data_IF_042589628799
#
_entry.id   IF_042589628799
#
_cell.length_a   1.000
_cell.length_b   1.000
_cell.length_c   1.000
_cell.angle_alpha   90.00
_cell.angle_beta   90.00
_cell.angle_gamma   90.00
#
_symmetry.space_group_name_H-M   'P 1'
#
loop_
_entity.id
_entity.type
_entity.pdbx_description
1 polymer ?
#
# COMPACT_ATOMS: atom_id res chain seq x y z
N UNK A 1 0.87 10.68 -14.16
CA UNK A 1 0.32 9.81 -15.08
C UNK A 1 0.82 9.03 -15.96
N UNK A 2 0.85 7.73 -15.61
CA UNK A 2 1.07 6.39 -15.73
C UNK A 2 0.14 5.68 -16.90
N UNK A 3 0.82 5.82 -17.82
CA UNK A 3 0.19 5.27 -19.14
C UNK A 3 1.04 3.46 -19.09
N UNK A 4 0.14 3.03 -19.60
CA UNK A 4 0.44 1.76 -20.02
C UNK A 4 1.23 0.32 -19.33
N UNK A 5 0.63 -0.66 -18.82
CA UNK A 5 1.24 -2.12 -18.88
C UNK A 5 0.38 -2.75 -18.18
N UNK A 6 -0.86 -2.83 -18.59
CA UNK A 6 -1.90 -3.73 -17.67
C UNK A 6 -2.94 -4.08 -18.68
N UNK A 7 -3.05 -4.87 -19.10
CA UNK A 7 -3.97 -5.37 -20.39
C UNK A 7 -5.46 -4.41 -20.66
N UNK A 8 -5.66 -3.91 -20.38
CA UNK A 8 -7.01 -3.11 -22.07
C UNK A 8 -8.57 -2.86 -20.49
N UNK A 9 -8.59 -3.58 -19.73
CA UNK A 9 -9.75 -3.36 -18.91
C UNK A 9 -9.67 -1.66 -17.89
N UNK A 10 -10.68 -1.27 -18.73
CA UNK A 10 -10.83 0.06 -17.59
C UNK A 10 -11.35 0.14 -16.25
N UNK A 11 -9.93 0.87 -15.74
CA UNK A 11 -10.11 0.53 -14.33
C UNK A 11 -11.36 1.42 -13.76
N UNK A 12 -12.11 0.25 -13.53
CA UNK A 12 -13.49 0.56 -12.24
C UNK A 12 -12.76 2.20 -11.60
N UNK A 13 -13.95 3.16 -11.44
CA UNK A 13 -13.57 4.08 -10.84
C UNK A 13 -14.06 3.74 -9.12
N UNK A 14 -12.81 3.94 -7.94
CA UNK A 14 -13.22 3.94 -6.64
C UNK A 14 -14.44 4.88 -6.40
N UNK A 15 -14.97 3.49 -5.93
CA UNK A 15 -16.02 3.99 -4.93
C UNK A 15 -16.14 4.82 -4.21
N UNK A 16 -17.12 5.34 -3.25
CA UNK A 16 -16.92 6.24 -1.98
C UNK A 16 -17.03 5.17 -1.36
N UNK A 17 -17.86 4.51 -1.10
CA UNK A 17 -18.55 3.27 0.16
C UNK A 17 -17.50 2.09 0.23
N UNK A 18 -16.48 1.82 -0.71
CA UNK A 18 -14.79 0.87 0.04
C UNK A 18 -14.17 1.71 0.59
N UNK A 19 -14.06 3.02 -0.02
CA UNK A 19 -13.14 4.04 0.78
C UNK A 19 -13.59 4.36 2.19
N UNK A 20 -14.73 4.47 1.96
CA UNK A 20 -15.27 5.12 4.01
C UNK A 20 -14.73 3.78 4.56
N UNK A 21 -15.53 2.52 4.29
CA UNK A 21 -15.42 1.12 5.07
C UNK A 21 -13.95 0.19 5.04
N UNK A 22 -12.65 1.17 3.72
CA UNK A 22 -11.75 1.05 4.25
C UNK A 22 -11.11 2.24 5.31
N UNK A 23 -11.11 3.18 5.17
CA UNK A 23 -10.68 4.19 6.38
C UNK A 23 -10.81 3.67 7.85
N UNK A 24 -12.26 3.32 7.73
CA UNK A 24 -12.82 3.38 9.54
C UNK A 24 -12.10 1.90 9.71
N UNK A 25 -11.96 1.12 9.12
CA UNK A 25 -11.24 -0.04 9.35
C UNK A 25 -9.71 0.56 9.44
N UNK A 26 -9.33 1.23 8.94
CA UNK A 26 -7.31 1.50 8.37
C UNK A 26 -7.08 2.34 9.42
N UNK A 27 -7.75 3.12 10.08
CA UNK A 27 -7.51 4.25 10.65
C UNK A 27 -8.12 4.84 11.83
N UNK A 28 -7.55 5.41 13.24
CA UNK A 28 -8.34 5.43 14.09
C UNK A 28 -8.88 6.79 14.46
N UNK A 29 -10.17 6.73 14.84
CA UNK A 29 -10.92 7.94 15.03
C UNK A 29 -9.88 9.02 15.59
N UNK A 30 -9.62 9.86 14.45
CA UNK A 30 -9.17 11.31 14.69
C UNK A 30 -7.71 11.66 13.77
N UNK A 31 -7.46 10.28 12.70
CA UNK A 31 -6.40 10.33 12.24
C UNK A 31 -6.41 11.66 11.25
N UNK A 32 -5.14 12.15 11.10
CA UNK A 32 -5.46 13.45 9.61
C UNK A 32 -5.03 12.82 8.44
N UNK A 33 -5.70 12.30 7.25
CA UNK A 33 -6.04 11.59 5.90
C UNK A 33 -5.55 12.95 4.98
N UNK A 34 -3.93 12.68 4.76
CA UNK A 34 -3.66 13.00 3.36
C UNK A 34 -3.72 12.50 1.99
N UNK A 35 -4.17 12.99 0.99
CA UNK A 35 -4.19 12.32 -0.23
C UNK A 35 -4.34 13.44 -1.54
N UNK A 36 -5.05 12.56 -2.77
CA UNK A 36 -4.44 13.32 -4.35
C UNK A 36 -5.07 14.35 -4.52
N UNK A 37 -6.72 14.51 -3.89
CA UNK A 37 -7.72 15.03 -3.86
C UNK A 37 -8.90 14.03 -4.86
N UNK A 38 -8.48 12.88 -5.40
CA UNK A 38 -9.22 11.49 -5.76
C UNK A 38 -11.11 12.55 -5.72
N UNK A 39 -11.86 12.24 -6.59
CA UNK A 39 -13.41 12.97 -6.26
C UNK A 39 -14.04 12.27 -5.33
N UNK A 40 -13.62 10.45 -5.31
CA UNK A 40 -14.54 10.03 -4.38
C UNK A 40 -13.83 9.49 -2.90
N UNK A 41 -12.59 10.38 -2.77
CA UNK A 41 -12.28 10.40 -1.32
C UNK A 41 -12.90 11.53 -0.49
N UNK A 42 -13.13 12.74 -1.19
CA UNK A 42 -13.36 13.72 -0.13
C UNK A 42 -14.71 13.47 0.36
N UNK A 43 -15.76 13.21 -0.20
CA UNK A 43 -17.23 12.52 1.12
C UNK A 43 -17.22 11.23 1.81
N UNK A 44 -16.02 10.17 0.95
CA UNK A 44 -15.92 9.14 1.82
C UNK A 44 -15.13 9.40 3.12
N UNK A 45 -13.88 10.54 3.08
CA UNK A 45 -12.72 10.66 4.41
C UNK A 45 -13.77 11.46 5.65
N UNK A 46 -14.83 12.14 4.93
CA UNK A 46 -15.51 13.26 5.86
C UNK A 46 -15.63 13.08 7.27
N UNK A 47 -15.48 12.20 7.74
CA UNK A 47 -15.36 11.74 9.31
C UNK A 47 -14.34 12.18 9.47
N UNK A 48 -13.11 12.08 8.91
CA UNK A 48 -11.27 12.33 9.73
C UNK A 48 -11.39 13.53 9.07
N UNK A 49 -9.98 13.85 9.36
CA UNK A 49 -9.26 15.53 9.42
C UNK A 49 -8.80 15.37 7.95
N UNK A 50 -9.36 15.49 6.99
CA UNK A 50 -8.88 15.01 5.56
C UNK A 50 -8.26 16.40 4.95
N UNK A 51 -6.98 15.86 4.77
CA UNK A 51 -6.28 16.95 3.87
C UNK A 51 -5.94 16.85 2.46
N UNK A 52 -6.58 17.26 1.22
CA UNK A 52 -6.56 16.72 0.22
C UNK A 52 -5.96 17.80 -0.71
N UNK A 53 -4.71 17.60 -1.69
CA UNK A 53 -4.24 18.00 -2.46
C UNK A 53 -4.01 17.69 -3.63
N UNK A 54 -4.55 18.35 -5.28
CA UNK A 54 -4.49 17.92 -6.39
C UNK A 54 -2.57 17.62 -6.72
N UNK A 55 -2.39 16.35 -7.14
CA UNK A 55 -0.95 16.49 -7.61
C UNK A 55 -0.93 17.00 -9.01
N UNK A 56 0.14 17.52 -9.08
CA UNK A 56 0.29 17.93 -10.56
C UNK A 56 1.69 16.99 -11.08
N UNK A 57 2.01 16.18 -11.70
CA UNK A 57 3.24 15.42 -12.18
C UNK A 57 4.74 15.91 -11.81
N UNK A 58 5.08 17.76 -12.00
CA UNK A 58 5.83 18.32 -11.89
C UNK A 58 6.51 18.83 -10.73
N UNK A 59 5.05 18.41 -9.80
CA UNK A 59 5.58 19.28 -8.06
C UNK A 59 6.39 17.65 -7.47
N UNK A 60 6.77 16.80 -7.46
CA UNK A 60 7.99 16.03 -6.79
C UNK A 60 6.95 15.04 -6.06
N UNK A 61 5.80 15.67 -4.97
CA UNK A 61 4.75 14.90 -4.20
C UNK A 61 4.72 13.50 -4.06
N UNK A 62 4.62 13.28 -5.53
CA UNK A 62 4.39 11.33 -5.71
C UNK A 62 5.40 10.69 -5.81
N UNK A 63 6.99 11.38 -5.87
CA UNK A 63 8.10 10.58 -6.57
C UNK A 63 8.38 9.54 -6.06
N UNK A 64 8.62 9.63 -4.50
CA UNK A 64 8.78 8.33 -3.66
C UNK A 64 7.82 7.02 -4.01
N UNK A 65 6.32 7.21 -3.90
CA UNK A 65 4.95 6.78 -4.07
C UNK A 65 5.25 5.96 -5.34
N UNK A 66 5.70 6.53 -6.42
CA UNK A 66 6.04 5.62 -7.90
C UNK A 66 7.35 5.10 -7.62
N UNK A 67 8.58 5.28 -6.94
CA UNK A 67 9.36 4.54 -6.66
C UNK A 67 9.06 3.21 -6.29
N UNK A 68 7.76 3.45 -4.79
CA UNK A 68 7.46 2.18 -4.21
C UNK A 68 6.45 1.30 -5.03
N UNK A 69 5.61 1.96 -5.91
CA UNK A 69 4.75 0.62 -6.68
C UNK A 69 5.54 0.35 -8.14
N UNK A 70 7.03 0.95 -8.41
CA UNK A 70 7.78 0.18 -9.57
C UNK A 70 8.26 -0.65 -8.81
N UNK A 71 9.04 -0.27 -6.96
CA UNK A 71 9.63 -1.76 -7.04
C UNK A 71 8.62 -2.85 -6.13
N UNK A 72 7.43 -2.62 -6.21
CA UNK A 72 6.89 -3.79 -6.13
C UNK A 72 6.51 -4.73 -6.99
N UNK A 73 5.95 -3.96 -8.50
CA UNK A 73 5.88 -4.22 -9.58
C UNK A 73 7.08 -5.34 -10.02
N UNK A 74 7.99 -4.62 -9.77
CA UNK A 74 9.35 -5.49 -10.20
C UNK A 74 9.64 -6.48 -9.29
N UNK A 75 9.31 -6.43 -8.08
CA UNK A 75 9.50 -7.80 -7.25
C UNK A 75 8.68 -8.89 -7.32
N UNK A 76 7.32 -8.02 -8.02
CA UNK A 76 6.25 -9.65 -8.03
C UNK A 76 6.48 -10.15 -9.33
N UNK A 77 6.80 -9.34 -10.49
CA UNK A 77 7.28 -9.77 -11.95
C UNK A 77 8.35 -10.63 -12.01
N UNK A 78 9.63 -10.01 -11.23
CA UNK A 78 10.79 -11.33 -11.18
C UNK A 78 10.74 -11.99 -10.50
N UNK A 79 10.12 -12.07 -9.07
CA UNK A 79 10.67 -13.39 -8.24
C UNK A 79 9.32 -14.78 -8.73
N UNK A 80 7.68 -14.05 -8.77
CA UNK A 80 6.66 -15.13 -9.60
C UNK A 80 6.68 -15.37 -11.12
N UNK A 81 7.66 -14.98 -11.54
CA UNK A 81 7.36 -15.27 -13.07
C UNK A 81 5.99 -14.60 -13.44
N UNK A 82 5.04 -13.84 -13.49
CA UNK A 82 3.94 -13.24 -13.83
C UNK A 82 2.81 -12.98 -12.77
N UNK A 83 2.05 -12.37 -13.14
CA UNK A 83 1.37 -11.79 -11.62
C UNK A 83 0.14 -13.40 -11.82
N UNK A 84 -0.01 -13.99 -11.45
CA UNK A 84 -1.48 -14.85 -10.68
C UNK A 84 -2.32 -14.05 -9.98
N UNK A 85 -3.37 -13.67 -10.37
CA UNK A 85 -4.58 -13.02 -9.67
C UNK A 85 -4.50 -13.42 -8.53
N UNK A 86 -4.66 -14.86 -8.36
CA UNK A 86 -5.19 -15.69 -7.31
C UNK A 86 -4.68 -15.62 -5.91
N UNK A 87 -3.15 -15.07 -6.22
CA UNK A 87 -2.80 -14.61 -4.73
C UNK A 87 -1.92 -13.15 -4.52
N UNK A 88 -2.53 -12.19 -5.27
CA UNK A 88 -1.76 -11.01 -5.45
C UNK A 88 -1.62 -10.67 -3.91
N UNK A 89 -2.83 -10.55 -3.01
CA UNK A 89 -2.83 -10.03 -1.50
C UNK A 89 -1.25 -10.77 -0.67
N UNK A 90 -1.28 -11.69 -0.84
CA UNK A 90 0.15 -12.33 -0.23
C UNK A 90 1.19 -12.11 -0.84
N UNK A 91 1.28 -11.56 -2.73
CA UNK A 91 2.37 -11.23 -2.87
C UNK A 91 2.51 -9.93 -2.29
N UNK A 92 1.83 -9.06 -1.84
CA UNK A 92 1.88 -7.40 -1.95
C UNK A 92 2.36 -7.25 0.14
N UNK A 93 1.51 -8.52 0.55
CA UNK A 93 1.79 -9.13 1.76
C UNK A 93 3.31 -9.46 1.86
N UNK A 94 4.16 -9.97 1.05
CA UNK A 94 5.16 -10.58 1.61
C UNK A 94 6.54 -8.98 0.83
N UNK A 95 6.00 -8.07 0.22
CA UNK A 95 6.21 -7.12 -0.68
C UNK A 95 6.44 -6.27 0.75
N UNK A 96 5.59 -5.85 1.46
CA UNK A 96 5.34 -4.97 2.90
C UNK A 96 6.13 -5.53 3.82
N UNK A 97 6.22 -6.84 4.12
CA UNK A 97 6.67 -7.20 4.67
C UNK A 97 8.20 -7.77 4.60
N UNK A 98 9.11 -7.18 3.47
CA UNK A 98 10.30 -7.24 3.14
C UNK A 98 10.83 -5.98 3.08
N UNK A 99 10.05 -4.78 2.72
CA UNK A 99 10.04 -3.42 2.56
C UNK A 99 10.01 -2.92 3.91
N UNK A 100 9.65 -3.23 4.88
CA UNK A 100 9.59 -2.79 6.15
C UNK A 100 11.12 -3.14 6.77
N UNK A 101 11.35 -4.17 6.73
CA UNK A 101 12.50 -4.64 6.93
C UNK A 101 13.82 -4.80 6.58
N UNK A 102 13.66 -4.40 5.49
CA UNK A 102 14.95 -3.98 4.04
C UNK A 102 16.25 -3.46 5.04
N UNK A 103 16.28 -2.60 5.97
CA UNK A 103 17.10 -2.15 6.68
C UNK A 103 17.46 -3.23 7.86
N UNK A 104 17.45 -4.25 8.03
CA UNK A 104 17.50 -5.14 9.37
C UNK A 104 18.84 -5.74 9.06
N UNK A 105 19.59 -5.87 7.68
CA UNK A 105 20.56 -6.69 7.40
C UNK A 105 20.59 -7.90 8.16
N UNK A 106 21.46 -7.78 9.18
CA UNK A 106 21.83 -9.39 9.36
C UNK A 106 21.42 -9.52 10.71
N UNK A 107 20.46 -8.68 11.35
CA UNK A 107 19.64 -9.18 12.31
C UNK A 107 18.51 -9.76 12.40
N UNK A 108 17.70 -9.29 10.73
CA UNK A 108 16.63 -10.20 10.58
C UNK A 108 16.25 -11.53 11.07
N UNK A 109 17.77 -12.40 11.32
CA UNK A 109 17.51 -14.04 11.79
C UNK A 109 17.25 -13.64 13.39
N UNK A 110 17.88 -12.98 13.99
CA UNK A 110 17.87 -12.79 15.61
C UNK A 110 16.56 -11.79 15.86
N UNK A 111 16.18 -11.39 15.04
CA UNK A 111 14.75 -10.55 15.53
C UNK A 111 13.54 -11.53 15.46
N UNK A 112 13.59 -12.53 14.20
CA UNK A 112 12.55 -13.62 14.05
C UNK A 112 12.69 -14.48 14.93
N UNK A 113 13.85 -15.34 15.28
CA UNK A 113 14.00 -15.93 16.69
C UNK A 113 13.88 -15.04 18.06
N UNK A 114 13.42 -13.30 17.99
CA UNK A 114 12.77 -12.98 19.30
C UNK A 114 10.91 -13.03 18.87
N UNK A 115 11.06 -13.31 17.63
CA UNK A 115 9.15 -13.34 17.63
C UNK A 115 8.93 -14.32 17.79
N UNK A 116 9.42 -15.19 17.47
CA UNK A 116 9.05 -16.93 17.90
C UNK A 116 8.71 -17.34 19.46
N UNK A 117 10.55 -16.51 19.78
CA UNK A 117 10.00 -17.00 21.55
C UNK A 117 9.27 -16.38 22.00
N UNK A 118 8.74 -15.15 21.79
CA UNK A 118 7.80 -14.43 22.15
C UNK A 118 6.53 -15.16 21.77
N UNK A 119 5.89 -15.30 20.86
CA UNK A 119 4.66 -15.98 20.47
C UNK A 119 4.74 -17.39 21.11
N UNK A 120 5.27 -18.21 21.51
CA UNK A 120 5.28 -19.53 22.18
C UNK A 120 4.70 -19.41 23.84
N UNK A 121 5.48 -17.80 23.96
CA UNK A 121 4.99 -17.40 25.80
C UNK A 121 3.50 -17.19 25.73
N UNK A 122 3.17 -16.90 24.51
CA UNK A 122 1.38 -15.89 24.66
C UNK A 122 0.53 -17.13 24.34
N UNK A 123 0.99 -18.56 24.00
CA UNK A 123 0.11 -19.55 23.63
C UNK A 123 -0.26 -20.32 24.96
#
# INVERSE_FOLDING_TARGET
MLYTNFHGQPLTPIKQAPVRKFAQSAFAENSVIRSDGYRSYIPALKEFSHEHKTYYPDSGLLHWLHIIVSNAKAFISGTYHGLPKDNLQSYLDEFCFRFSRRSFGPLLLDRLVLAIAGSVRLS
#
